data_IF_049843529623
#
_entry.id   IF_049843529623
#
_cell.length_a   1.000
_cell.length_b   1.000
_cell.length_c   1.000
_cell.angle_alpha   90.00
_cell.angle_beta   90.00
_cell.angle_gamma   90.00
#
_symmetry.space_group_name_H-M   'P 1'
#
loop_
_entity.id
_entity.type
_entity.pdbx_description
1 polymer ?
#
# COMPACT_ATOMS: atom_id res chain seq x y z
N UNK A 1 -32.53 -1.38 87.11
CA UNK A 1 -31.80 -2.79 87.52
C UNK A 1 -30.88 -3.17 86.69
N UNK A 2 -29.41 -3.18 87.06
CA UNK A 2 -28.56 -4.13 87.85
C UNK A 2 -28.09 -4.81 86.64
N UNK A 3 -26.64 -4.37 86.34
CA UNK A 3 -24.73 -4.87 87.42
C UNK A 3 -24.56 -5.99 86.47
N UNK A 4 -23.48 -5.85 86.30
CA UNK A 4 -22.30 -6.93 85.83
C UNK A 4 -22.59 -7.74 84.73
N UNK A 5 -20.82 -7.76 84.07
CA UNK A 5 -19.68 -7.61 84.53
C UNK A 5 -18.97 -7.74 83.47
N UNK A 6 -17.49 -7.80 83.76
CA UNK A 6 -16.21 -7.53 82.48
C UNK A 6 -16.17 -9.11 82.28
N UNK A 7 -15.62 -9.16 81.09
CA UNK A 7 -14.59 -10.66 80.94
C UNK A 7 -13.64 -10.34 79.70
N UNK A 8 -12.16 -10.46 80.48
CA UNK A 8 -10.96 -9.90 78.99
C UNK A 8 -11.08 -11.76 78.81
N UNK A 9 -10.11 -11.15 77.50
CA UNK A 9 -9.47 -12.02 76.52
C UNK A 9 -7.88 -11.63 75.85
N UNK A 10 -6.97 -11.44 76.19
CA UNK A 10 -5.86 -10.88 75.66
C UNK A 10 -5.59 -11.34 73.64
N UNK A 11 -5.24 -11.23 73.26
CA UNK A 11 -4.44 -11.44 71.80
C UNK A 11 -3.53 -10.65 71.14
N UNK A 12 -2.13 -11.31 71.56
CA UNK A 12 -1.18 -10.93 71.04
C UNK A 12 -1.28 -10.21 69.86
N UNK A 13 -0.64 -8.41 69.96
CA UNK A 13 -0.23 -7.64 68.19
C UNK A 13 0.80 -8.40 67.42
N UNK A 14 0.84 -9.20 66.53
CA UNK A 14 2.38 -9.65 65.73
C UNK A 14 2.15 -8.42 64.76
N UNK A 15 3.35 -7.76 65.22
CA UNK A 15 3.27 -6.80 64.25
C UNK A 15 4.12 -7.53 63.07
N UNK A 16 3.51 -7.35 61.56
CA UNK A 16 3.51 -7.52 60.23
C UNK A 16 4.50 -6.55 59.82
N UNK A 17 5.95 -6.94 59.92
CA UNK A 17 6.97 -6.01 58.33
C UNK A 17 6.41 -5.46 57.32
N UNK A 18 6.75 -4.14 56.83
CA UNK A 18 6.30 -3.92 55.05
C UNK A 18 7.04 -4.34 54.53
N UNK A 19 6.25 -4.66 53.53
CA UNK A 19 6.76 -5.86 52.47
C UNK A 19 7.06 -4.91 51.50
N UNK A 20 8.10 -4.62 51.25
CA UNK A 20 9.02 -3.91 50.06
C UNK A 20 8.45 -4.20 48.71
N UNK A 21 7.86 -2.91 48.10
CA UNK A 21 7.36 -3.18 46.92
C UNK A 21 8.18 -2.78 45.63
N UNK A 22 9.03 -3.95 45.70
CA UNK A 22 9.72 -3.92 44.53
C UNK A 22 9.05 -3.67 43.50
N UNK A 23 9.95 -2.32 42.74
CA UNK A 23 9.24 -1.46 41.38
C UNK A 23 9.20 -2.59 40.47
N UNK A 24 7.81 -2.07 39.56
CA UNK A 24 8.19 -3.09 38.52
C UNK A 24 9.43 -2.90 37.66
N UNK A 25 9.78 -3.61 36.86
CA UNK A 25 10.97 -3.30 35.80
C UNK A 25 10.53 -2.73 35.17
N UNK A 26 11.53 -1.62 34.72
CA UNK A 26 10.70 -0.53 33.33
C UNK A 26 10.76 -1.52 32.80
N UNK A 27 9.42 -0.46 31.98
CA UNK A 27 8.93 -1.29 30.40
C UNK A 27 10.33 -1.23 29.69
N UNK A 28 10.61 -2.28 28.28
CA UNK A 28 11.61 -2.30 27.49
C UNK A 28 11.34 -0.79 26.72
N UNK A 29 12.86 -0.29 26.14
CA UNK A 29 12.68 1.01 25.57
C UNK A 29 11.86 0.81 24.99
N UNK A 30 10.91 1.73 24.56
CA UNK A 30 9.87 2.07 23.48
C UNK A 30 10.97 1.91 21.92
N UNK A 31 10.67 1.41 21.26
CA UNK A 31 11.01 1.47 19.91
C UNK A 31 11.27 2.84 19.47
N UNK A 32 12.50 3.64 20.08
CA UNK A 32 12.88 5.20 19.39
C UNK A 32 12.05 5.32 18.53
N UNK A 33 11.04 6.69 18.66
CA UNK A 33 10.77 7.55 17.15
C UNK A 33 11.90 8.13 16.99
N UNK A 34 12.63 8.14 15.52
CA UNK A 34 13.41 8.81 15.11
C UNK A 34 13.10 10.26 15.45
N UNK A 35 14.62 11.20 15.73
CA UNK A 35 14.27 12.67 16.23
C UNK A 35 13.63 13.64 14.84
N UNK A 36 12.92 14.02 15.20
CA UNK A 36 12.38 15.17 13.93
C UNK A 36 13.45 15.83 13.81
N UNK A 37 13.35 16.61 12.32
CA UNK A 37 14.05 17.29 11.37
C UNK A 37 12.93 18.75 11.48
N UNK A 38 13.53 19.84 11.40
CA UNK A 38 13.09 21.21 10.62
C UNK A 38 12.45 20.60 9.04
N UNK A 39 11.77 21.59 8.32
CA UNK A 39 10.70 20.66 7.01
C UNK A 39 12.14 21.59 6.34
N UNK A 40 12.60 22.72 6.44
CA UNK A 40 13.69 22.92 5.61
C UNK A 40 14.71 21.83 5.12
N UNK A 41 15.13 21.40 6.52
CA UNK A 41 16.23 20.59 6.35
C UNK A 41 15.71 19.59 6.56
N UNK A 42 14.67 18.63 6.37
CA UNK A 42 14.27 17.45 6.08
C UNK A 42 14.13 17.40 4.12
N UNK A 43 13.21 18.56 4.05
CA UNK A 43 13.23 18.45 2.39
C UNK A 43 14.72 18.67 1.51
N UNK A 44 15.42 19.51 2.09
CA UNK A 44 16.98 19.53 1.68
C UNK A 44 17.69 18.36 1.25
N UNK A 45 17.46 17.33 2.65
CA UNK A 45 17.82 15.68 2.67
C UNK A 45 17.31 15.08 1.94
N UNK A 46 15.79 15.25 1.51
CA UNK A 46 14.76 14.51 0.52
C UNK A 46 15.31 14.39 -0.85
N UNK A 47 15.85 15.50 -1.39
CA UNK A 47 16.38 16.20 -2.64
C UNK A 47 16.54 14.74 -3.38
N UNK A 48 17.67 14.20 -3.28
CA UNK A 48 18.07 12.91 -3.80
C UNK A 48 17.24 11.73 -3.52
N UNK A 49 16.18 11.60 -2.94
CA UNK A 49 15.52 10.36 -2.98
C UNK A 49 14.31 10.40 -3.18
N UNK A 50 14.22 11.93 -3.71
CA UNK A 50 12.67 11.83 -4.65
C UNK A 50 12.80 10.58 -6.29
N UNK A 51 11.76 10.14 -6.24
CA UNK A 51 11.87 9.44 -7.34
C UNK A 51 12.29 9.75 -8.70
N UNK A 52 12.83 9.37 -9.74
CA UNK A 52 12.73 10.10 -11.14
C UNK A 52 11.71 9.36 -12.16
N UNK A 53 11.16 10.25 -12.61
CA UNK A 53 9.89 10.16 -13.67
C UNK A 53 10.26 8.43 -14.37
N UNK A 54 11.49 7.96 -14.77
CA UNK A 54 11.47 6.27 -15.36
C UNK A 54 11.47 5.67 -13.93
N UNK A 55 12.14 5.91 -12.78
CA UNK A 55 11.84 4.75 -11.82
C UNK A 55 10.13 4.60 -11.54
N UNK A 56 9.36 6.01 -11.35
CA UNK A 56 7.47 5.97 -10.76
C UNK A 56 7.18 5.26 -11.83
N UNK A 57 7.51 5.19 -13.47
CA UNK A 57 7.15 4.58 -14.41
C UNK A 57 7.30 3.08 -13.91
N UNK A 58 8.49 2.68 -14.20
CA UNK A 58 8.80 1.14 -13.56
C UNK A 58 7.84 1.16 -12.57
N UNK A 59 7.71 1.48 -11.64
CA UNK A 59 6.91 0.71 -10.30
C UNK A 59 5.81 0.91 -10.31
N UNK A 60 5.07 1.33 -11.47
CA UNK A 60 3.57 1.56 -11.66
C UNK A 60 2.72 2.52 -11.31
N UNK A 61 3.67 3.91 -10.93
CA UNK A 61 2.97 5.29 -11.04
C UNK A 61 2.19 5.84 -11.81
N UNK A 62 0.86 6.67 -11.71
CA UNK A 62 0.44 7.41 -12.61
C UNK A 62 0.72 8.32 -13.28
N UNK A 63 0.95 8.09 -14.13
CA UNK A 63 1.81 9.67 -15.15
C UNK A 63 0.71 10.54 -15.99
N UNK A 64 0.50 11.57 -16.15
CA UNK A 64 0.37 12.45 -17.11
C UNK A 64 0.48 11.77 -18.48
N UNK A 65 -0.64 11.75 -19.45
CA UNK A 65 -0.17 11.81 -21.19
C UNK A 65 -0.06 12.86 -22.15
N UNK A 66 -0.96 14.07 -21.07
CA UNK A 66 -1.13 15.21 -22.24
C UNK A 66 -0.63 16.38 -20.92
N UNK A 67 0.11 17.51 -21.36
CA UNK A 67 0.15 18.66 -20.13
C UNK A 67 -0.94 19.32 -20.38
N UNK A 68 -1.60 19.11 -18.77
CA UNK A 68 -3.15 19.62 -17.60
C UNK A 68 -3.94 19.02 -18.25
N UNK A 69 -3.56 17.81 -18.91
CA UNK A 69 -4.93 16.75 -18.70
C UNK A 69 -5.41 16.37 -17.61
N UNK A 70 -6.59 15.59 -17.24
CA UNK A 70 -7.15 14.85 -15.60
C UNK A 70 -7.24 13.49 -16.68
N UNK A 71 -6.21 12.74 -17.22
CA UNK A 71 -5.96 11.90 -17.86
C UNK A 71 -4.76 11.46 -17.33
N UNK A 72 -4.58 10.29 -17.07
CA UNK A 72 -3.78 9.42 -16.27
C UNK A 72 -3.17 7.72 -17.26
N UNK A 73 -1.72 7.58 -17.69
CA UNK A 73 -1.49 6.38 -18.01
C UNK A 73 -0.88 5.51 -16.50
N UNK A 74 -1.23 4.37 -16.51
CA UNK A 74 -0.53 3.12 -16.01
C UNK A 74 -0.06 2.44 -16.23
N UNK A 75 1.58 1.48 -16.18
CA UNK A 75 1.87 0.36 -16.34
C UNK A 75 2.08 -0.40 -15.82
N UNK A 76 1.36 -1.74 -14.95
CA UNK A 76 1.39 -2.48 -14.29
C UNK A 76 2.52 -3.90 -14.96
N UNK A 77 3.61 -3.94 -14.13
CA UNK A 77 3.90 -4.64 -14.71
C UNK A 77 3.82 -5.98 -14.68
N UNK A 78 3.45 -7.37 -15.53
CA UNK A 78 2.80 -8.45 -15.29
C UNK A 78 3.78 -8.98 -14.75
N UNK A 79 3.30 -10.18 -13.43
CA UNK A 79 3.82 -10.95 -13.13
C UNK A 79 4.99 -12.00 -13.70
N UNK A 80 5.87 -12.17 -13.25
CA UNK A 80 6.84 -13.30 -14.52
C UNK A 80 6.15 -14.09 -14.03
N UNK A 81 5.79 -14.58 -15.75
CA UNK A 81 5.51 -15.58 -16.02
C UNK A 81 5.99 -16.83 -15.98
N UNK A 82 5.42 -18.28 -15.00
CA UNK A 82 5.49 -19.34 -14.67
C UNK A 82 6.37 -19.60 -16.06
N UNK A 83 7.75 -20.00 -16.28
CA UNK A 83 8.58 -20.96 -17.41
C UNK A 83 6.93 -21.46 -18.00
N UNK A 84 6.83 -21.74 -19.65
CA UNK A 84 5.79 -22.66 -20.20
C UNK A 84 6.52 -24.01 -19.22
N UNK A 85 5.93 -25.21 -18.97
CA UNK A 85 5.93 -26.25 -19.11
C UNK A 85 6.18 -26.50 -20.65
N UNK A 86 7.31 -27.22 -21.13
CA UNK A 86 7.76 -27.41 -22.68
C UNK A 86 6.50 -28.07 -22.99
N UNK A 87 5.74 -27.21 -23.47
CA UNK A 87 4.81 -27.78 -24.60
C UNK A 87 5.37 -28.30 -25.47
N UNK A 88 5.13 -29.67 -25.88
CA UNK A 88 5.79 -30.23 -27.38
C UNK A 88 4.62 -29.75 -28.33
N UNK A 89 5.43 -28.38 -28.39
CA UNK A 89 5.13 -27.65 -30.36
C UNK A 89 4.99 -28.39 -31.41
N UNK A 90 4.34 -29.54 -31.67
CA UNK A 90 4.84 -30.15 -33.04
C UNK A 90 4.01 -29.08 -33.91
N UNK A 91 5.13 -28.62 -34.35
CA UNK A 91 4.72 -27.41 -35.85
C UNK A 91 4.24 -28.60 -37.12
N UNK A 92 3.80 -29.58 -37.04
CA UNK A 92 3.25 -30.32 -38.05
C UNK A 92 2.03 -31.51 -37.54
N UNK A 93 1.53 -30.41 -36.96
CA UNK A 93 -0.24 -30.58 -36.19
C UNK A 93 -0.87 -30.43 -37.76
N UNK A 94 -1.84 -31.65 -38.02
CA UNK A 94 -2.73 -31.51 -38.91
C UNK A 94 -3.62 -30.57 -39.45
N UNK A 95 -3.82 -29.71 -38.36
CA UNK A 95 -4.84 -28.83 -38.04
C UNK A 95 -4.55 -27.43 -38.35
N UNK A 96 -3.10 -27.56 -39.04
CA UNK A 96 -2.51 -26.07 -39.94
C UNK A 96 -2.55 -26.40 -41.62
N UNK A 97 -2.77 -27.50 -41.88
CA UNK A 97 -2.90 -27.70 -43.23
C UNK A 97 -3.99 -27.19 -43.92
N UNK A 98 -3.81 -26.21 -44.69
CA UNK A 98 -4.97 -25.19 -45.50
C UNK A 98 -5.74 -26.21 -46.22
N UNK A 99 -6.82 -26.32 -45.95
CA UNK A 99 -7.88 -27.36 -47.24
C UNK A 99 -8.47 -25.98 -47.99
N UNK A 100 -8.37 -26.15 -49.07
CA UNK A 100 -9.49 -24.91 -50.23
C UNK A 100 -10.92 -25.31 -49.97
N UNK A 101 -11.69 -24.50 -50.00
CA UNK A 101 -13.07 -24.74 -50.40
C UNK A 101 -13.72 -23.32 -50.18
N UNK A 102 -14.32 -22.36 -51.01
CA UNK A 102 -15.15 -22.19 -51.94
C UNK A 102 -16.48 -21.29 -50.92
N UNK A 103 -16.53 -19.86 -51.18
CA UNK A 103 -17.26 -19.41 -50.97
C UNK A 103 -18.69 -19.25 -51.57
N UNK A 104 -19.45 -18.68 -50.83
CA UNK A 104 -20.47 -18.46 -51.69
C UNK A 104 -21.83 -17.58 -50.30
N UNK A 105 -22.09 -16.47 -50.43
CA UNK A 105 -23.45 -15.46 -49.41
C UNK A 105 -24.68 -16.03 -49.62
N UNK A 106 -25.47 -15.32 -48.94
CA UNK A 106 -26.73 -14.24 -49.20
C UNK A 106 -26.64 -13.23 -47.96
N UNK A 107 -27.24 -12.30 -47.92
CA UNK A 107 -27.82 -11.61 -47.14
C UNK A 107 -29.27 -11.83 -47.06
N UNK A 108 -30.12 -11.01 -45.68
CA UNK A 108 -31.25 -10.78 -45.28
C UNK A 108 -31.35 -9.77 -44.56
N UNK A 109 -32.19 -8.38 -44.41
CA UNK A 109 -32.42 -7.80 -43.48
C UNK A 109 -33.76 -7.85 -42.71
N UNK A 110 -33.50 -8.10 -41.57
CA UNK A 110 -35.27 -8.51 -40.70
C UNK A 110 -34.75 -8.79 -39.15
N UNK A 111 -35.34 -7.57 -38.96
CA UNK A 111 -34.99 -7.68 -37.23
C UNK A 111 -35.92 -8.68 -36.17
N UNK A 112 -34.76 -9.34 -36.07
CA UNK A 112 -34.97 -10.30 -35.20
C UNK A 112 -34.31 -10.24 -33.69
N UNK A 113 -35.62 -10.57 -32.62
CA UNK A 113 -35.32 -10.15 -31.31
C UNK A 113 -34.28 -10.89 -30.84
N UNK A 114 -33.32 -9.81 -29.99
CA UNK A 114 -31.86 -10.04 -29.05
C UNK A 114 -31.74 -11.64 -29.10
N UNK A 115 -30.66 -12.26 -29.83
CA UNK A 115 -30.13 -13.96 -29.93
C UNK A 115 -29.49 -13.88 -28.23
N UNK A 116 -29.35 -14.83 -27.30
CA UNK A 116 -27.87 -15.17 -26.40
C UNK A 116 -26.42 -14.25 -26.67
N UNK A 117 -26.71 -14.52 -28.31
CA UNK A 117 -24.84 -14.31 -28.69
C UNK A 117 -25.04 -12.24 -28.61
N UNK A 118 -25.68 -11.76 -28.35
CA UNK A 118 -26.11 -10.24 -28.45
C UNK A 118 -25.91 -9.95 -26.53
N UNK A 119 -25.97 -10.93 -26.10
CA UNK A 119 -25.96 -10.65 -24.49
C UNK A 119 -24.80 -10.69 -23.86
N UNK A 120 -24.08 -11.57 -24.83
CA UNK A 120 -22.41 -11.67 -24.64
C UNK A 120 -21.48 -10.62 -25.04
N UNK A 121 -21.90 -9.43 -25.55
CA UNK A 121 -21.38 -8.60 -26.01
C UNK A 121 -21.08 -7.45 -25.31
N UNK A 122 -22.03 -7.29 -24.27
CA UNK A 122 -22.22 -6.31 -23.34
C UNK A 122 -21.24 -6.49 -22.08
N UNK A 123 -20.46 -8.07 -22.06
CA UNK A 123 -20.13 -8.68 -20.68
C UNK A 123 -18.19 -8.21 -20.54
N UNK A 124 -17.74 -7.89 -19.66
CA UNK A 124 -16.67 -7.50 -19.69
C UNK A 124 -15.69 -8.76 -18.76
N UNK A 125 -14.95 -9.49 -19.00
CA UNK A 125 -14.36 -10.61 -18.22
C UNK A 125 -13.02 -9.26 -17.69
N UNK A 126 -12.75 -10.26 -16.25
CA UNK A 126 -12.12 -9.79 -14.98
C UNK A 126 -11.24 -10.89 -14.76
N UNK A 127 -9.65 -10.65 -14.37
CA UNK A 127 -8.95 -12.05 -13.29
C UNK A 127 -9.65 -11.48 -11.98
N UNK A 128 -9.84 -12.35 -11.32
CA UNK A 128 -10.24 -12.03 -9.57
C UNK A 128 -8.67 -12.52 -8.88
N UNK A 129 -8.31 -10.78 -8.06
CA UNK A 129 -6.94 -10.73 -7.73
C UNK A 129 -7.11 -11.59 -6.20
N UNK A 130 -8.14 -12.30 -5.75
CA UNK A 130 -7.91 -13.33 -4.50
C UNK A 130 -7.38 -14.77 -5.08
N UNK A 131 -8.37 -15.40 -6.18
CA UNK A 131 -8.29 -16.13 -6.33
C UNK A 131 -8.04 -16.76 -7.81
N UNK A 132 -7.19 -15.94 -8.36
CA UNK A 132 -6.92 -16.27 -10.36
C UNK A 132 -7.53 -16.41 -11.37
N UNK A 133 -8.93 -16.86 -11.00
CA UNK A 133 -10.28 -16.98 -11.85
C UNK A 133 -10.74 -15.91 -12.11
N UNK A 134 -11.06 -16.33 -13.64
CA UNK A 134 -11.61 -15.05 -14.15
C UNK A 134 -12.97 -15.49 -14.48
N UNK A 135 -13.65 -13.99 -14.12
CA UNK A 135 -15.13 -14.08 -14.06
C UNK A 135 -15.73 -12.43 -14.83
N UNK A 136 -16.95 -12.62 -14.99
CA UNK A 136 -17.30 -11.19 -16.40
C UNK A 136 -18.69 -10.62 -15.54
N UNK A 137 -18.26 -9.56 -16.10
CA UNK A 137 -19.60 -8.49 -15.76
C UNK A 137 -20.00 -8.05 -16.18
N UNK A 138 -21.21 -6.74 -16.25
CA UNK A 138 -21.74 -6.45 -17.34
C UNK A 138 -21.53 -4.67 -17.20
N UNK A 139 -21.36 -3.69 -18.23
CA UNK A 139 -20.87 -2.77 -18.04
C UNK A 139 -21.22 -1.84 -16.86
N UNK A 140 -22.29 -2.23 -16.03
CA UNK A 140 -23.11 -1.37 -15.32
C UNK A 140 -22.68 -2.10 -14.09
N UNK A 141 -21.76 -3.17 -13.56
CA UNK A 141 -20.90 -3.63 -12.70
C UNK A 141 -21.95 -5.14 -12.43
N UNK A 142 -22.75 -5.31 -12.83
CA UNK A 142 -23.48 -6.60 -12.44
C UNK A 142 -22.89 -7.98 -12.50
N UNK A 143 -22.57 -8.87 -11.46
CA UNK A 143 -22.16 -9.80 -11.94
C UNK A 143 -23.16 -11.17 -13.03
N UNK A 144 -22.71 -11.62 -14.11
CA UNK A 144 -23.38 -12.33 -14.87
C UNK A 144 -23.85 -13.89 -13.96
N UNK A 145 -22.75 -14.36 -13.71
CA UNK A 145 -23.04 -15.41 -12.51
C UNK A 145 -23.09 -15.09 -11.21
N UNK A 146 -23.43 -15.65 -10.20
CA UNK A 146 -23.39 -15.85 -9.05
C UNK A 146 -22.72 -16.89 -8.88
N UNK A 147 -21.64 -16.82 -8.29
CA UNK A 147 -20.30 -17.68 -8.25
C UNK A 147 -19.49 -16.88 -6.94
N UNK A 148 -19.14 -17.71 -5.69
CA UNK A 148 -19.09 -17.70 -5.00
C UNK A 148 -17.06 -17.84 -4.86
N UNK A 149 -15.96 -16.70 -4.12
CA UNK A 149 -14.93 -16.73 -4.77
C UNK A 149 -14.38 -17.61 -3.44
N UNK A 150 -13.65 -18.68 -3.66
CA UNK A 150 -12.93 -19.33 -2.67
C UNK A 150 -11.49 -19.54 -2.56
N UNK A 151 -10.92 -18.98 -1.75
CA UNK A 151 -9.11 -18.76 -1.54
C UNK A 151 -8.61 -18.64 -0.64
N UNK A 152 -7.25 -18.13 -0.59
CA UNK A 152 -6.53 -18.29 0.23
C UNK A 152 -5.85 -16.74 0.90
N UNK A 153 -6.00 -16.13 1.91
CA UNK A 153 -6.02 -14.80 1.73
C UNK A 153 -4.26 -14.80 2.53
N UNK A 154 -3.70 -15.70 3.37
CA UNK A 154 -1.77 -15.97 3.54
C UNK A 154 -1.05 -16.06 2.34
N UNK A 155 -0.27 -15.21 2.58
CA UNK A 155 1.00 -15.52 1.64
C UNK A 155 1.67 -17.03 1.89
N UNK A 156 2.32 -17.53 0.61
CA UNK A 156 2.83 -18.93 1.27
C UNK A 156 4.18 -18.59 1.51
N UNK A 157 4.83 -19.48 3.03
CA UNK A 157 5.89 -19.74 3.19
C UNK A 157 7.04 -20.42 2.31
N UNK A 158 8.46 -20.23 2.97
CA UNK A 158 9.42 -20.77 2.25
C UNK A 158 8.88 -22.55 1.91
N UNK A 159 8.32 -23.17 3.14
CA UNK A 159 7.38 -24.71 2.85
C UNK A 159 6.72 -24.87 2.16
N UNK A 160 6.81 -23.97 1.14
CA UNK A 160 5.12 -24.36 0.19
C UNK A 160 3.74 -24.55 1.39
N UNK A 161 3.74 -23.48 2.03
CA UNK A 161 2.30 -23.70 2.81
C UNK A 161 1.99 -21.98 2.93
N UNK A 162 0.28 -22.29 2.76
CA UNK A 162 -0.18 -21.01 3.03
C UNK A 162 -0.06 -20.42 4.81
N UNK A 163 -0.12 -19.15 4.95
CA UNK A 163 0.29 -18.24 6.60
C UNK A 163 -1.75 -18.46 6.98
N UNK A 164 -2.11 -18.70 6.51
CA UNK A 164 -3.89 -18.17 6.71
C UNK A 164 -4.01 -19.32 7.50
N UNK A 165 -3.91 -20.74 6.66
CA UNK A 165 -4.47 -22.12 7.46
C UNK A 165 -3.22 -23.41 7.37
N UNK A 166 -2.23 -23.19 7.10
CA UNK A 166 -0.57 -24.24 6.89
C UNK A 166 -1.04 -24.88 6.26
N UNK A 167 -2.06 -25.19 5.16
CA UNK A 167 -2.11 -25.98 4.43
C UNK A 167 -1.23 -25.74 2.97
N UNK A 168 -0.92 -26.98 2.75
CA UNK A 168 0.19 -27.19 1.29
C UNK A 168 -0.26 -26.28 0.10
N UNK A 169 0.64 -25.54 -0.40
CA UNK A 169 0.00 -24.73 -2.12
C UNK A 169 -0.44 -25.97 -3.20
N UNK A 170 -1.87 -25.56 -3.57
CA UNK A 170 -2.62 -26.14 -4.22
C UNK A 170 -4.06 -26.80 -3.59
N UNK A 171 -4.16 -26.63 -2.43
CA UNK A 171 -5.18 -26.67 -1.88
C UNK A 171 -5.99 -26.03 -2.00
N UNK A 172 -7.32 -26.37 -1.63
CA UNK A 172 -8.60 -25.56 -1.89
C UNK A 172 -8.42 -24.58 -0.76
N UNK A 173 -8.70 -23.13 -1.41
CA UNK A 173 -8.52 -22.05 -0.39
C UNK A 173 -9.77 -21.96 0.85
N UNK A 174 -8.89 -21.64 2.04
CA UNK A 174 -9.20 -21.50 3.59
C UNK A 174 -10.60 -20.39 3.63
N UNK A 175 -10.91 -19.50 2.84
CA UNK A 175 -11.40 -18.44 3.05
C UNK A 175 -12.51 -17.90 1.67
N UNK A 176 -13.88 -17.74 1.88
CA UNK A 176 -14.80 -17.73 1.21
C UNK A 176 -15.57 -16.20 1.18
N UNK A 177 -15.02 -15.45 -0.06
CA UNK A 177 -16.66 -14.41 -0.38
C UNK A 177 -17.08 -14.42 -1.36
N UNK A 178 -18.33 -13.54 -1.12
CA UNK A 178 -19.46 -14.05 -1.62
C UNK A 178 -19.30 -13.26 -3.56
N UNK A 179 -18.09 -12.26 -4.10
CA UNK A 179 -18.46 -12.22 -4.89
C UNK A 179 -16.57 -12.48 -5.33
N UNK A 180 -16.23 -12.51 -7.07
CA UNK A 180 -14.90 -11.81 -7.06
C UNK A 180 -14.43 -11.00 -7.04
N UNK A 181 -13.33 -10.31 -7.09
CA UNK A 181 -12.98 -8.99 -7.13
C UNK A 181 -11.76 -8.78 -7.74
N UNK A 182 -11.65 -7.44 -8.31
CA UNK A 182 -10.44 -6.98 -9.57
C UNK A 182 -10.08 -5.62 -8.79
N UNK A 183 -9.08 -5.49 -9.32
CA UNK A 183 -8.03 -4.39 -9.14
C UNK A 183 -8.61 -3.02 -9.43
N UNK A 184 -9.08 -3.30 -10.72
CA UNK A 184 -9.32 -1.88 -11.64
C UNK A 184 -8.49 -2.04 -12.55
N UNK A 185 -7.18 -2.30 -12.39
CA UNK A 185 -6.32 -2.61 -13.47
C UNK A 185 -6.08 -4.04 -14.14
N UNK A 186 -5.42 -3.66 -15.07
CA UNK A 186 -4.95 -5.54 -15.91
C UNK A 186 -3.44 -5.26 -15.91
N UNK A 187 -2.94 -6.42 -16.51
CA UNK A 187 -1.01 -6.26 -16.38
C UNK A 187 -0.77 -5.51 -18.05
N UNK A 188 0.00 -5.11 -17.95
CA UNK A 188 0.56 -3.99 -19.13
C UNK A 188 0.13 -2.87 -18.99
N UNK A 189 -0.69 -1.89 -20.08
CA UNK A 189 -0.85 -0.65 -19.79
C UNK A 189 -2.31 -0.30 -19.92
N UNK A 190 -2.88 0.78 -18.77
CA UNK A 190 -3.63 1.18 -18.83
C UNK A 190 -3.97 2.94 -18.54
N UNK A 191 -5.13 2.68 -19.42
CA UNK A 191 -5.83 4.33 -19.42
C UNK A 191 -5.92 4.33 -20.95
N UNK A 192 -6.25 5.53 -21.44
CA UNK A 192 -6.77 6.77 -20.47
C UNK A 192 -7.44 6.69 -18.91
N UNK A 193 -6.98 6.99 -18.30
CA UNK A 193 -7.96 6.89 -16.29
C UNK A 193 -8.27 8.47 -16.26
N UNK A 194 -9.32 8.50 -15.97
CA UNK A 194 -10.33 9.75 -16.11
C UNK A 194 -10.28 10.19 -14.73
N UNK A 195 -10.36 11.49 -14.05
CA UNK A 195 -10.31 11.94 -12.86
C UNK A 195 -9.30 12.38 -12.07
N UNK A 196 -7.95 12.58 -12.90
CA UNK A 196 -6.77 12.60 -11.88
C UNK A 196 -7.02 14.31 -11.73
N UNK A 197 -6.11 14.34 -10.75
CA UNK A 197 -5.88 15.92 -10.67
C UNK A 197 -4.74 15.72 -10.01
N UNK A 198 -4.03 17.49 -9.55
CA UNK A 198 -2.54 17.82 -9.66
C UNK A 198 -2.67 19.46 -9.19
N UNK A 199 -1.62 19.39 -8.45
CA UNK A 199 -1.37 21.42 -7.16
C UNK A 199 -0.79 21.45 -8.59
N UNK A 200 -1.29 23.11 -8.93
CA UNK A 200 -1.06 24.18 -9.82
C UNK A 200 0.53 25.14 -9.43
N UNK A 201 0.26 24.99 -7.90
CA UNK A 201 0.82 26.35 -7.04
C UNK A 201 1.61 25.43 -6.02
N UNK A 202 3.02 26.15 -5.81
CA UNK A 202 3.91 25.64 -4.54
C UNK A 202 3.01 25.93 -3.51
N UNK A 203 3.66 24.89 -2.20
CA UNK A 203 3.05 25.05 -0.97
C UNK A 203 4.00 24.42 -0.12
N UNK A 204 5.02 23.92 -0.50
CA UNK A 204 5.89 23.37 0.19
C UNK A 204 5.60 22.33 1.28
N UNK A 205 6.50 21.71 2.44
CA UNK A 205 5.99 20.95 3.11
C UNK A 205 6.35 19.88 3.14
N UNK A 206 6.81 18.75 3.68
CA UNK A 206 6.81 17.41 3.11
C UNK A 206 6.06 16.59 4.41
N UNK A 207 4.91 15.62 3.76
CA UNK A 207 3.59 15.05 4.81
C UNK A 207 4.13 13.45 4.31
N UNK A 208 3.77 12.60 4.83
CA UNK A 208 3.36 11.06 5.02
C UNK A 208 2.14 10.91 5.09
N UNK A 209 1.79 9.87 3.88
CA UNK A 209 0.61 9.44 3.51
C UNK A 209 0.14 8.25 3.13
N UNK A 210 -0.70 7.72 3.51
CA UNK A 210 -1.38 6.23 2.94
C UNK A 210 -2.73 6.55 2.87
N UNK A 211 -3.29 5.38 2.77
CA UNK A 211 -4.68 4.89 2.21
C UNK A 211 -5.03 3.04 2.41
N UNK A 212 -6.41 3.28 2.75
CA UNK A 212 -7.00 2.16 2.16
C UNK A 212 -7.96 1.83 1.39
N UNK A 213 -8.08 0.57 0.66
CA UNK A 213 -8.97 0.98 -0.10
C UNK A 213 -10.07 -0.01 -0.14
N UNK A 214 -11.03 -0.31 -0.65
CA UNK A 214 -12.58 -1.18 -0.60
C UNK A 214 -12.93 -1.84 -2.10
N UNK A 215 -12.75 -2.96 -2.27
CA UNK A 215 -13.43 -2.98 -3.30
C UNK A 215 -14.76 -3.16 -3.98
N UNK A 216 -14.75 -2.31 -4.85
CA UNK A 216 -16.05 -2.23 -5.70
C UNK A 216 -16.22 -2.47 -6.97
N UNK A 217 -17.43 -2.73 -7.39
CA UNK A 217 -17.58 -3.02 -9.27
C UNK A 217 -16.68 -2.30 -10.05
N UNK A 218 -16.24 -1.24 -10.16
CA UNK A 218 -15.04 -0.25 -11.13
C UNK A 218 -13.12 -1.05 -10.43
N UNK A 219 -13.37 -1.78 -9.62
CA UNK A 219 -12.33 -2.52 -8.53
C UNK A 219 -11.59 -1.61 -7.65
N UNK A 220 -10.51 -1.70 -7.39
CA UNK A 220 -10.05 -0.91 -5.63
C UNK A 220 -10.38 0.81 -6.10
N UNK A 221 -11.43 1.10 -4.68
CA UNK A 221 -11.82 2.31 -4.76
C UNK A 221 -11.33 2.80 -3.31
N UNK A 222 -10.79 4.27 -3.31
CA UNK A 222 -10.43 4.65 -2.15
C UNK A 222 -11.17 4.57 -0.85
N UNK A 223 -11.10 4.23 0.11
CA UNK A 223 -12.02 4.38 1.43
C UNK A 223 -12.12 4.93 2.74
N UNK A 224 -10.19 5.24 2.96
CA UNK A 224 -10.05 5.67 3.88
C UNK A 224 -8.62 6.90 3.13
N UNK A 225 -8.16 7.51 3.78
CA UNK A 225 -6.76 8.54 3.92
C UNK A 225 -6.11 9.11 5.32
N UNK A 226 -5.13 9.07 5.64
CA UNK A 226 -4.50 9.64 6.39
C UNK A 226 -3.08 10.26 5.89
N UNK A 227 -2.74 11.83 6.41
CA UNK A 227 -1.79 12.73 5.65
C UNK A 227 -0.71 13.08 7.58
N UNK A 228 0.15 12.80 7.70
CA UNK A 228 0.77 13.34 8.69
C UNK A 228 2.06 13.74 8.06
N UNK A 229 2.29 15.13 9.16
CA UNK A 229 2.99 16.22 8.64
C UNK A 229 4.82 15.54 9.22
N UNK A 230 5.72 15.79 9.27
CA UNK A 230 7.04 15.81 9.07
C UNK A 230 7.01 16.14 10.86
N UNK A 231 6.70 16.97 11.12
CA UNK A 231 6.57 16.58 13.07
C UNK A 231 5.92 15.19 13.28
N UNK A 232 5.14 14.72 12.98
CA UNK A 232 4.42 13.99 13.22
C UNK A 232 2.89 13.79 13.61
N UNK A 233 2.54 15.13 13.34
CA UNK A 233 1.26 15.69 13.80
C UNK A 233 0.13 14.80 12.78
N UNK A 234 -1.15 14.51 12.64
CA UNK A 234 -2.30 13.99 11.63
C UNK A 234 -2.91 15.71 11.48
N UNK A 235 -2.35 15.71 9.91
CA UNK A 235 -2.75 16.77 9.16
C UNK A 235 -4.34 16.29 8.46
N UNK A 236 -4.69 15.49 8.25
CA UNK A 236 -5.64 14.97 7.11
C UNK A 236 -5.66 13.91 7.66
N UNK A 237 -6.91 13.33 7.88
CA UNK A 237 -7.71 12.02 7.78
C UNK A 237 -9.25 12.10 7.97
N UNK A 238 -9.61 11.11 6.62
CA UNK A 238 -11.19 11.10 6.42
C UNK A 238 -11.60 9.65 5.57
N UNK A 239 -12.57 9.42 5.65
CA UNK A 239 -13.03 7.95 5.15
C UNK A 239 -14.19 8.90 3.78
N UNK A 240 -14.03 7.97 3.03
CA UNK A 240 -14.42 8.38 1.72
C UNK A 240 -15.29 7.56 0.85
N UNK A 241 -16.59 8.20 0.64
CA UNK A 241 -17.81 7.12 0.16
C UNK A 241 -16.95 6.99 -1.21
N UNK A 242 -17.30 5.48 -1.57
CA UNK A 242 -16.68 4.76 -2.62
C UNK A 242 -18.21 5.45 -3.99
N UNK A 243 -17.40 5.73 -5.05
CA UNK A 243 -18.62 6.20 -6.32
C UNK A 243 -19.11 5.14 -6.84
N UNK A 244 -18.80 3.79 -6.50
CA UNK A 244 -19.51 2.47 -7.07
C UNK A 244 -19.39 1.58 -6.43
N UNK A 245 -20.63 0.94 -6.49
CA UNK A 245 -21.48 -0.06 -5.42
C UNK A 245 -19.95 -0.86 -4.63
N UNK A 246 -20.07 -0.72 -3.75
CA UNK A 246 -18.84 -1.93 -2.70
C UNK A 246 -19.56 -3.17 -2.63
N UNK A 247 -18.22 -3.75 -3.29
CA UNK A 247 -18.76 -5.65 -3.16
C UNK A 247 -18.09 -5.82 -2.11
N UNK A 248 -16.78 -5.14 -1.39
CA UNK A 248 -16.02 -5.55 -0.39
C UNK A 248 -15.32 -4.71 0.38
N UNK A 249 -15.43 -4.08 1.70
CA UNK A 249 -14.87 -3.23 2.51
C UNK A 249 -13.60 -3.33 2.65
N UNK A 250 -12.91 -4.60 2.67
CA UNK A 250 -11.35 -5.10 2.92
C UNK A 250 -10.89 -5.24 4.05
N UNK A 251 -12.06 -5.35 4.78
CA UNK A 251 -11.66 -5.07 6.49
C UNK A 251 -10.61 -6.17 6.79
N UNK A 252 -10.03 -6.84 6.23
CA UNK A 252 -8.83 -7.79 7.03
C UNK A 252 -7.67 -7.07 6.12
N UNK A 253 -7.42 -6.47 5.69
CA UNK A 253 -6.44 -5.35 5.38
C UNK A 253 -6.64 -4.35 5.70
N UNK A 254 -7.95 -3.65 5.33
CA UNK A 254 -7.92 -2.19 5.30
C UNK A 254 -8.35 -1.36 6.60
N UNK A 255 -8.77 -2.58 7.57
CA UNK A 255 -9.17 -2.09 8.67
C UNK A 255 -11.13 -1.51 8.41
N UNK A 256 -11.50 -1.22 7.22
CA UNK A 256 -12.57 -0.42 7.07
C UNK A 256 -13.69 -1.30 7.14
N UNK A 257 -14.74 -1.09 8.06
CA UNK A 257 -15.83 -1.72 8.06
C UNK A 257 -17.22 -1.17 7.50
N UNK A 258 -17.99 -1.99 7.16
CA UNK A 258 -19.18 -1.19 6.35
C UNK A 258 -19.54 -0.10 6.91
N UNK A 259 -19.56 -0.15 8.77
CA UNK A 259 -20.52 1.39 8.78
C UNK A 259 -19.47 2.48 8.52
N UNK A 260 -18.19 2.42 8.83
CA UNK A 260 -17.71 3.01 8.44
C UNK A 260 -17.80 3.88 6.80
N UNK A 261 -17.93 3.13 6.04
CA UNK A 261 -17.81 3.33 4.62
C UNK A 261 -19.77 4.07 4.73
N UNK A 262 -20.50 3.50 5.51
CA UNK A 262 -21.75 3.69 5.20
C UNK A 262 -21.94 5.20 6.00
N UNK A 263 -21.26 5.63 6.91
CA UNK A 263 -21.10 7.05 7.74
C UNK A 263 -20.30 7.93 6.68
N UNK A 264 -19.28 7.89 5.49
CA UNK A 264 -18.35 8.56 5.03
C UNK A 264 -19.25 9.48 4.35
N UNK A 265 -19.02 10.85 4.22
CA UNK A 265 -20.01 11.90 3.92
C UNK A 265 -18.84 12.66 2.59
N UNK A 266 -17.92 12.21 2.93
CA UNK A 266 -16.82 13.25 1.33
C UNK A 266 -16.68 12.23 0.35
N UNK A 267 -17.00 12.88 -0.75
CA UNK A 267 -16.41 12.33 -2.06
C UNK A 267 -14.86 11.80 -2.52
N UNK A 268 -14.34 11.47 -3.30
CA UNK A 268 -13.03 11.49 -3.81
C UNK A 268 -12.54 12.68 -3.82
N UNK A 269 -13.40 13.50 -4.44
CA UNK A 269 -13.54 15.34 -5.44
C UNK A 269 -13.62 16.01 -3.94
N UNK A 270 -13.82 15.92 -2.77
CA UNK A 270 -13.84 16.71 -1.52
C UNK A 270 -12.72 16.15 -1.05
N UNK A 271 -11.99 14.82 -1.02
CA UNK A 271 -10.71 14.45 -0.70
C UNK A 271 -9.49 15.09 -1.60
N UNK A 272 -9.55 15.45 -2.57
CA UNK A 272 -8.95 15.38 -3.68
C UNK A 272 -8.71 16.89 -3.50
N UNK A 273 -9.73 18.01 -3.33
CA UNK A 273 -9.66 19.48 -2.87
C UNK A 273 -9.24 19.74 -1.65
N UNK A 274 -9.63 18.74 -0.62
CA UNK A 274 -8.41 18.81 0.35
C UNK A 274 -7.28 18.97 0.80
N UNK A 275 -6.85 17.71 0.05
CA UNK A 275 -5.27 17.82 -0.17
C UNK A 275 -4.92 18.63 -0.61
N UNK A 276 -5.04 19.18 -1.95
CA UNK A 276 -4.72 19.99 -2.96
C UNK A 276 -4.94 21.57 -2.44
N UNK A 277 -5.54 21.30 -1.09
CA UNK A 277 -5.37 22.53 -0.10
C UNK A 277 -3.60 22.97 0.53
N UNK A 278 -2.91 21.80 0.99
CA UNK A 278 -1.77 21.68 1.51
C UNK A 278 -0.58 21.15 0.65
N UNK A 279 -1.11 20.41 -0.45
CA UNK A 279 0.14 19.70 -1.10
C UNK A 279 0.03 20.61 -2.54
N UNK A 280 1.39 20.92 -2.68
CA UNK A 280 1.62 21.89 -3.88
C UNK A 280 2.68 20.74 -4.72
N UNK A 281 2.89 21.83 -5.45
CA UNK A 281 4.09 20.98 -6.55
C UNK A 281 5.31 20.52 -6.37
N UNK A 282 5.77 21.69 -5.13
CA UNK A 282 6.79 21.61 -4.45
C UNK A 282 6.77 20.85 -2.86
N UNK A 283 5.90 20.40 -2.80
CA UNK A 283 5.21 19.73 -1.57
C UNK A 283 5.70 18.30 -1.82
N UNK A 284 7.01 17.30 -0.89
CA UNK A 284 7.31 16.14 -0.68
C UNK A 284 6.29 14.99 -0.38
N UNK A 285 5.80 14.08 -0.98
CA UNK A 285 4.73 13.02 -0.59
C UNK A 285 5.76 11.84 -0.09
N UNK A 286 6.14 11.85 1.14
CA UNK A 286 6.44 9.90 1.72
C UNK A 286 5.25 9.30 2.02
N UNK A 287 5.53 7.56 1.85
CA UNK A 287 5.04 6.31 1.93
C UNK A 287 5.58 5.23 1.90
N UNK A 288 4.85 4.76 1.59
CA UNK A 288 5.76 2.94 1.43
C UNK A 288 4.63 2.05 0.18
N UNK A 289 5.14 2.19 -0.77
CA UNK A 289 4.51 1.85 -2.52
C UNK A 289 3.61 1.88 -2.50
N UNK A 290 3.56 3.85 -2.63
CA UNK A 290 3.05 4.79 -2.67
C UNK A 290 1.83 4.94 -4.40
N UNK A 291 2.42 4.09 -5.39
CA UNK A 291 1.64 4.10 -6.64
C UNK A 291 0.78 3.79 -6.09
N UNK A 292 -0.03 2.77 -5.47
CA UNK A 292 -1.54 2.26 -5.31
C UNK A 292 -2.60 3.42 -4.76
N UNK A 293 -1.86 4.28 -3.45
CA UNK A 293 -2.31 5.36 -2.78
C UNK A 293 -2.69 6.55 -3.68
N UNK A 294 -1.77 6.97 -4.38
CA UNK A 294 -1.96 8.02 -5.51
C UNK A 294 -2.85 7.28 -6.62
N UNK A 295 -3.05 6.48 -7.35
CA UNK A 295 -3.70 5.98 -8.01
C UNK A 295 -5.70 5.78 -7.84
N UNK A 296 -5.87 5.20 -6.32
CA UNK A 296 -7.01 5.22 -5.95
C UNK A 296 -7.46 6.90 -5.45
N UNK A 297 -6.26 7.64 -5.01
CA UNK A 297 -6.40 9.19 -4.56
C UNK A 297 -6.64 9.79 -6.18
N UNK A 298 -6.62 9.58 -7.16
CA UNK A 298 -6.33 9.96 -8.49
C UNK A 298 -5.48 11.25 -8.28
N UNK A 299 -3.86 11.33 -7.75
CA UNK A 299 -3.28 12.12 -7.72
C UNK A 299 -1.89 12.30 -8.22
N UNK A 300 -1.72 13.04 -8.94
CA UNK A 300 -0.78 13.20 -10.11
C UNK A 300 0.84 13.92 -9.13
N UNK A 301 1.64 13.68 -8.73
CA UNK A 301 2.52 14.37 -7.98
C UNK A 301 3.79 13.72 -8.14
N UNK A 302 4.86 14.48 -8.46
CA UNK A 302 5.96 14.26 -8.73
C UNK A 302 7.40 14.09 -8.01
N UNK A 303 6.97 15.18 -7.04
CA UNK A 303 8.08 15.00 -5.68
C UNK A 303 7.50 13.83 -4.72
N UNK A 304 8.08 12.52 -5.22
CA UNK A 304 7.44 11.29 -4.32
C UNK A 304 8.30 10.48 -4.05
N UNK A 305 9.11 10.28 -2.14
CA UNK A 305 9.92 9.98 -1.63
C UNK A 305 9.34 8.54 -1.19
N UNK A 306 9.93 6.98 -1.49
CA UNK A 306 9.55 6.00 -1.35
C UNK A 306 9.99 4.87 -0.41
N UNK A 307 9.74 4.40 0.51
CA UNK A 307 10.17 3.47 1.37
C UNK A 307 10.87 2.17 0.84
N UNK A 308 10.17 1.60 -0.07
CA UNK A 308 10.32 1.07 -1.00
C UNK A 308 11.70 0.70 -1.82
N UNK A 309 12.30 2.33 -2.35
CA UNK A 309 12.76 2.65 -2.87
C UNK A 309 14.31 2.56 -2.07
N UNK A 310 13.97 3.21 -0.90
CA UNK A 310 15.13 3.79 -0.16
C UNK A 310 15.52 2.40 0.76
N UNK A 311 14.87 1.40 0.93
CA UNK A 311 15.40 0.44 1.66
C UNK A 311 14.80 -0.86 0.63
N UNK A 312 16.18 -1.22 -0.86
CA UNK A 312 15.72 -1.68 -1.52
C UNK A 312 15.42 -3.62 -0.77
N UNK A 313 15.28 -4.13 -1.54
CA UNK A 313 15.05 -5.87 -1.32
C UNK A 313 16.63 -6.24 -1.88
N UNK A 314 16.74 -7.04 -1.46
CA UNK A 314 18.66 -7.35 -1.86
C UNK A 314 18.43 -8.53 -2.64
N UNK A 315 17.22 -8.93 -3.46
CA UNK A 315 16.75 -9.89 -4.79
C UNK A 315 16.64 -8.78 -5.87
N UNK A 316 16.65 -7.31 -5.32
CA UNK A 316 16.08 -6.56 -6.44
C UNK A 316 14.21 -6.07 -6.48
N UNK A 317 13.91 -5.33 -7.35
CA UNK A 317 12.94 -5.26 -7.99
C UNK A 317 12.38 -6.65 -8.65
N UNK A 318 11.34 -7.18 -8.97
CA UNK A 318 9.84 -6.54 -8.44
C UNK A 318 9.88 -6.96 -7.26
N UNK A 319 10.40 -7.71 -6.40
CA UNK A 319 10.42 -8.03 -5.02
C UNK A 319 10.42 -7.26 -3.73
N UNK A 320 9.70 -6.28 -3.23
CA UNK A 320 9.84 -5.23 -2.38
C UNK A 320 9.75 -5.88 -0.79
N UNK A 321 10.40 -4.94 0.06
CA UNK A 321 10.40 -5.23 1.72
C UNK A 321 9.02 -5.07 2.18
N UNK A 322 8.14 -5.52 2.84
CA UNK A 322 6.92 -5.08 3.52
C UNK A 322 6.79 -3.75 4.54
N UNK A 323 6.72 -2.73 4.92
CA UNK A 323 6.24 -2.09 6.15
C UNK A 323 6.69 -2.82 6.56
N UNK A 324 5.61 -3.78 7.53
CA UNK A 324 5.81 -4.42 8.59
C UNK A 324 7.42 -4.91 9.18
N UNK A 325 7.62 -5.73 8.38
CA UNK A 325 9.20 -5.90 7.93
C UNK A 325 9.77 -4.92 8.18
N UNK A 326 9.98 -3.77 7.80
CA UNK A 326 10.87 -2.74 7.72
C UNK A 326 10.48 -2.19 8.97
N UNK A 327 9.74 -2.02 9.76
CA UNK A 327 9.25 -1.40 10.79
C UNK A 327 9.85 -2.11 11.90
N UNK A 328 10.06 -3.81 11.94
CA UNK A 328 10.33 -4.47 12.94
C UNK A 328 12.03 -4.51 12.64
N UNK A 329 12.59 -4.63 11.28
CA UNK A 329 14.30 -4.46 11.44
C UNK A 329 14.76 -3.81 11.43
N UNK A 330 13.98 -2.22 11.23
CA UNK A 330 14.55 -1.47 11.01
C UNK A 330 14.56 -0.26 11.97
N UNK A 331 12.94 0.12 12.68
CA UNK A 331 12.81 0.55 13.96
C UNK A 331 12.73 0.07 15.19
N UNK A 332 12.59 -1.69 15.11
CA UNK A 332 12.42 -2.51 16.24
C UNK A 332 10.56 -1.93 16.17
N UNK A 333 10.08 -2.02 15.52
CA UNK A 333 8.43 -1.90 16.21
C UNK A 333 7.52 -2.37 14.85
N UNK A 334 6.67 -3.54 15.93
CA UNK A 334 5.77 -4.18 14.97
C UNK A 334 4.50 -3.04 15.02
N UNK A 335 4.11 -3.28 13.80
CA UNK A 335 3.43 -2.11 13.11
C UNK A 335 1.86 -3.27 12.44
N UNK A 336 0.72 -2.77 11.99
CA UNK A 336 -0.10 -3.74 11.30
C UNK A 336 -0.51 -4.92 12.19
N UNK A 337 -0.22 -5.08 13.77
CA UNK A 337 -1.08 -5.79 14.42
C UNK A 337 -2.77 -6.15 14.64
N UNK A 338 -2.62 -7.55 14.73
CA UNK A 338 -4.00 -7.53 15.30
C UNK A 338 -4.56 -8.42 13.89
N UNK A 339 -6.07 -8.64 13.93
CA UNK A 339 -7.14 -8.99 13.14
C UNK A 339 -8.12 -7.69 13.11
N UNK A 340 -7.70 -6.70 13.34
CA UNK A 340 -8.80 -5.50 12.83
C UNK A 340 -8.29 -4.76 11.72
N UNK A 341 -7.70 -5.98 10.98
CA UNK A 341 -6.93 -4.74 9.72
C UNK A 341 -5.78 -3.76 10.11
N UNK A 342 -5.59 -3.08 8.73
CA UNK A 342 -4.47 -1.81 8.78
C UNK A 342 -4.89 -0.45 9.03
N UNK A 343 -4.00 0.69 9.49
CA UNK A 343 -4.80 1.61 10.34
C UNK A 343 -3.42 2.83 9.09
N UNK A 344 -4.16 3.42 8.56
CA UNK A 344 -3.62 4.49 7.32
C UNK A 344 -2.65 5.73 8.51
N UNK A 345 -3.16 6.10 9.43
CA UNK A 345 -2.66 6.68 9.91
C UNK A 345 -1.08 6.04 11.00
N UNK A 346 -0.86 4.53 11.32
CA UNK A 346 -0.07 3.78 12.06
C UNK A 346 0.55 3.87 10.58
N UNK A 347 0.62 3.15 9.22
CA UNK A 347 1.30 2.88 8.18
C UNK A 347 2.21 4.18 8.01
N UNK A 348 1.77 5.46 7.91
CA UNK A 348 1.96 7.03 7.28
C UNK A 348 2.89 7.27 8.25
N UNK A 349 2.95 7.18 9.85
CA UNK A 349 3.64 7.39 10.80
C UNK A 349 5.39 6.50 10.41
N UNK A 350 4.61 5.30 10.21
CA UNK A 350 5.88 3.99 10.19
C UNK A 350 6.64 4.51 8.71
N UNK A 351 6.06 4.79 7.66
CA UNK A 351 6.84 5.38 6.48
C UNK A 351 7.80 6.63 6.74
N UNK A 352 7.07 7.83 7.45
CA UNK A 352 7.90 8.68 8.36
C UNK A 352 8.81 8.25 8.78
N UNK A 353 8.72 7.32 9.77
CA UNK A 353 9.63 7.27 10.67
C UNK A 353 10.93 6.50 10.34
N UNK A 354 10.87 5.75 9.07
CA UNK A 354 11.76 5.25 8.39
C UNK A 354 12.67 6.34 7.50
N UNK A 355 12.17 7.28 6.92
CA UNK A 355 12.25 8.11 5.91
C UNK A 355 13.39 8.98 7.13
N UNK A 356 13.09 9.06 8.09
CA UNK A 356 13.46 10.14 9.16
C UNK A 356 14.84 9.09 9.51
N UNK A 357 14.98 8.08 9.92
CA UNK A 357 15.94 7.16 10.11
C UNK A 357 17.18 7.26 9.20
N UNK A 358 17.04 6.70 7.93
CA UNK A 358 17.61 6.89 6.88
C UNK A 358 18.18 8.39 7.00
N UNK A 359 18.12 8.96 6.89
CA UNK A 359 18.56 10.49 6.47
C UNK A 359 19.06 10.96 8.06
N UNK A 360 19.06 10.66 9.02
CA UNK A 360 20.03 10.40 10.69
C UNK A 360 21.25 9.65 10.11
N UNK A 361 21.18 8.32 9.70
CA UNK A 361 21.89 7.57 9.46
C UNK A 361 23.27 8.51 8.38
N UNK A 362 22.54 8.90 7.36
CA UNK A 362 23.17 9.35 6.25
C UNK A 362 23.95 10.40 6.84
N UNK A 363 23.55 11.68 7.08
CA UNK A 363 24.12 12.70 7.85
C UNK A 363 25.21 12.26 8.94
N UNK A 364 24.44 11.51 9.66
CA UNK A 364 25.62 10.98 10.79
C UNK A 364 27.10 10.47 10.01
N UNK A 365 27.19 9.42 8.34
CA UNK A 365 27.77 8.80 7.89
C UNK A 365 28.51 9.84 7.27
N UNK A 366 27.90 11.14 6.53
CA UNK A 366 28.84 12.15 6.01
C UNK A 366 29.54 12.59 6.77
N UNK A 367 29.20 12.95 8.63
CA UNK A 367 29.96 14.01 9.29
C UNK A 367 31.38 12.56 9.69
N UNK A 368 31.17 11.55 10.01
CA UNK A 368 31.95 10.33 10.31
C UNK A 368 33.13 10.59 8.69
N UNK A 369 33.01 10.65 7.47
CA UNK A 369 33.81 10.72 6.44
C UNK A 369 34.58 11.74 6.57
N UNK A 370 33.59 13.20 7.13
CA UNK A 370 34.48 14.26 6.54
C UNK A 370 35.28 14.78 8.04
N UNK A 371 35.47 13.99 9.09
CA UNK A 371 36.51 13.77 10.08
C UNK A 371 37.34 12.74 9.79
N UNK A 372 37.57 11.85 8.90
CA UNK A 372 38.97 11.28 8.12
C UNK A 372 39.77 11.67 7.45
N UNK A 373 39.11 12.90 6.99
CA UNK A 373 40.13 13.46 5.81
C UNK A 373 41.31 13.84 6.98
N UNK A 374 42.54 13.90 6.42
CA UNK A 374 43.62 14.23 7.17
C UNK A 374 43.99 15.65 7.44
N UNK A 375 44.01 16.30 8.45
CA UNK A 375 45.05 17.42 8.86
C UNK A 375 46.02 17.52 7.59
N UNK A 376 45.86 18.54 6.73
CA UNK A 376 47.10 19.47 6.03
C UNK A 376 47.96 19.25 6.23
N UNK A 377 49.62 18.05 5.94
CA UNK A 377 50.42 18.06 6.85
C UNK A 377 51.13 19.93 6.57
N UNK A 378 52.10 20.12 7.75
CA UNK A 378 52.37 21.38 7.77
C UNK A 378 53.57 21.66 6.76
N UNK A 379 53.01 22.65 5.75
CA UNK A 379 54.41 23.15 4.83
C UNK A 379 55.56 23.11 5.29
N UNK A 380 56.68 22.09 4.80
CA UNK A 380 58.01 22.35 4.88
C UNK A 380 58.55 23.13 4.46
N UNK A 381 59.35 24.31 4.73
CA UNK A 381 59.56 25.20 4.36
C UNK A 381 61.16 25.03 3.62
N UNK A 382 61.87 23.80 3.42
CA UNK A 382 62.92 23.80 3.12
C UNK A 382 63.18 23.28 1.64
N UNK A 383 62.39 22.88 1.01
CA UNK A 383 62.99 22.61 -0.49
C UNK A 383 62.71 23.72 -1.58
N UNK A 384 63.51 24.98 -1.14
CA UNK A 384 64.49 25.79 -2.01
C UNK A 384 65.32 26.42 -1.79
N UNK A 385 66.38 25.41 -2.56
CA UNK A 385 67.67 25.54 -2.12
C UNK A 385 68.56 24.41 -2.64
N UNK A 386 68.69 23.96 -4.12
CA UNK A 386 69.66 23.58 -4.43
C UNK A 386 69.65 23.71 -5.80
#
# INVERSE_FOLDING_TARGET
MSTVGTDTTSAASRRRKPRDRRRPPSAPPTPSTPTRIANEELKEALQHHILSPKKMWTLGYPLELEPNSSKAVVYINPPPRPRPLPTTWDVNAPEFVPGSQGDSGRGSWGSTPRSDSDEEADTVEHLCVRCDRQFRMTRDGEYTKDETCIYHWGRVSGDSRYLCCKSLVGSKGCSVARFHVWSGTRPGMNGPLEGYVRARSPRGGVYALDTEMCYTTAGLELACVAVIAADGRLVYKSFVKPSSPVVDPNTRFSGIRPRDLARATKTLRDVQNDILGFVGTDTILIGHALENDLRALKLLHGAVVDTCAMYPHPRGFPMRRSLRALSEEVLGRMVQCGSAGHSPVEDARAALDLVLLKVHEERASRVRASHQHPILQPYDPLISGA
#
